data_IF_220398399785
#
_entry.id   IF_220398399785
#
_cell.length_a   1.000
_cell.length_b   1.000
_cell.length_c   1.000
_cell.angle_alpha   90.00
_cell.angle_beta   90.00
_cell.angle_gamma   90.00
#
_symmetry.space_group_name_H-M   'P 1'
#
loop_
_entity.id
_entity.type
_entity.pdbx_description
1 polymer ?
#
# COMPACT_ATOMS: atom_id res chain seq x y z
N UNK A 1 11.58 9.11 -29.29
CA UNK A 1 10.72 8.44 -28.93
C UNK A 1 11.07 7.73 -28.20
N UNK A 2 10.81 7.88 -26.87
CA UNK A 2 10.62 6.66 -26.01
C UNK A 2 9.77 7.12 -24.90
N UNK A 3 8.81 6.37 -25.24
CA UNK A 3 7.18 6.05 -24.67
C UNK A 3 6.78 5.11 -24.45
N UNK A 4 7.59 4.24 -24.02
CA UNK A 4 7.17 2.79 -24.41
C UNK A 4 7.32 1.94 -22.66
N UNK A 5 8.23 2.75 -21.52
CA UNK A 5 8.16 2.62 -20.04
C UNK A 5 6.78 3.11 -19.05
N UNK A 6 5.89 3.80 -19.22
CA UNK A 6 4.71 4.73 -18.64
C UNK A 6 3.86 3.54 -18.93
N UNK A 7 4.04 2.13 -18.71
CA UNK A 7 2.85 0.98 -18.35
C UNK A 7 2.95 0.12 -17.16
N UNK A 8 3.98 0.44 -16.85
CA UNK A 8 4.20 -1.09 -15.16
C UNK A 8 3.62 -0.26 -14.47
N UNK A 9 2.52 -0.33 -13.31
CA UNK A 9 2.02 0.19 -12.50
C UNK A 9 3.22 -0.15 -10.97
N UNK A 10 3.62 0.96 -10.58
CA UNK A 10 4.60 0.51 -9.76
C UNK A 10 3.74 0.10 -8.29
N UNK A 11 4.65 -0.48 -7.56
CA UNK A 11 4.52 -1.83 -6.63
C UNK A 11 3.24 -1.00 -6.11
N UNK A 12 3.51 0.30 -5.44
CA UNK A 12 2.05 1.02 -4.27
C UNK A 12 1.17 1.08 -5.50
N UNK A 13 1.03 1.23 -6.64
CA UNK A 13 -0.28 1.44 -7.70
C UNK A 13 -1.50 -0.06 -7.91
N UNK A 14 -0.41 -1.54 -7.45
CA UNK A 14 -0.62 -2.49 -7.47
C UNK A 14 -1.50 -3.05 -6.06
N UNK A 15 -0.69 -2.89 -4.95
CA UNK A 15 -1.23 -2.70 -3.63
C UNK A 15 -2.74 -1.86 -3.25
N UNK A 16 -2.68 -0.68 -3.86
CA UNK A 16 -3.93 0.10 -4.28
C UNK A 16 -4.84 -0.64 -5.02
N UNK A 17 -4.59 -0.97 -6.28
CA UNK A 17 -5.58 -1.86 -7.02
C UNK A 17 -6.42 -2.48 -6.20
N UNK A 18 -5.19 -3.66 -5.52
CA UNK A 18 -5.30 -4.86 -4.75
C UNK A 18 -6.39 -4.37 -3.51
N UNK A 19 -6.29 -3.18 -3.15
CA UNK A 19 -7.24 -2.63 -2.00
C UNK A 19 -8.15 -2.29 -2.13
N UNK A 20 -8.41 -1.21 -3.03
CA UNK A 20 -9.81 -1.31 -3.37
C UNK A 20 -10.77 -3.22 -4.15
N UNK A 21 -10.05 -4.17 -4.85
CA UNK A 21 -10.30 -5.24 -5.08
C UNK A 21 -10.83 -5.99 -3.59
N UNK A 22 -10.07 -5.87 -2.90
CA UNK A 22 -10.58 -6.71 -1.40
C UNK A 22 -11.47 -5.65 -0.42
N UNK A 23 -11.96 -4.67 -1.11
CA UNK A 23 -12.77 -3.81 -0.23
C UNK A 23 -12.28 -3.31 1.27
N UNK A 24 -11.19 -2.59 1.09
CA UNK A 24 -10.47 -2.16 2.07
C UNK A 24 -10.38 -0.88 2.32
N UNK A 25 -10.71 -0.25 2.36
CA UNK A 25 -11.01 1.63 2.13
C UNK A 25 -10.30 1.99 3.44
N UNK A 26 -10.04 1.22 4.60
CA UNK A 26 -9.22 1.81 6.03
C UNK A 26 -7.81 1.81 5.14
N UNK A 27 -7.43 0.53 5.04
CA UNK A 27 -5.98 0.26 4.52
C UNK A 27 -5.23 1.11 3.31
N UNK A 28 -6.45 1.44 2.59
CA UNK A 28 -6.09 2.28 1.15
C UNK A 28 -5.76 3.76 2.06
N UNK A 29 -6.48 4.12 2.82
CA UNK A 29 -6.47 5.40 3.39
C UNK A 29 -4.81 5.52 4.82
N UNK A 30 -4.74 4.54 4.92
CA UNK A 30 -3.33 4.08 6.01
C UNK A 30 -1.80 3.92 5.27
N UNK A 31 -2.32 3.53 3.68
CA UNK A 31 -1.39 3.18 3.29
C UNK A 31 -0.13 3.62 2.58
N UNK A 32 -0.44 5.11 2.60
CA UNK A 32 0.34 6.19 2.00
C UNK A 32 1.85 6.62 3.47
N UNK A 33 0.95 6.28 4.66
CA UNK A 33 0.95 6.18 5.84
C UNK A 33 2.66 5.45 6.17
N UNK A 34 1.68 4.13 5.77
CA UNK A 34 2.74 2.95 6.07
C UNK A 34 3.73 2.67 5.28
N UNK A 35 3.67 2.86 3.90
CA UNK A 35 4.74 3.54 2.83
C UNK A 35 6.03 4.13 3.37
N UNK A 36 5.61 5.30 3.77
CA UNK A 36 6.80 6.12 4.26
C UNK A 36 7.44 5.66 5.56
N UNK A 37 6.80 5.03 6.86
CA UNK A 37 7.42 4.57 7.60
C UNK A 37 8.15 3.90 7.08
N UNK A 38 7.63 2.33 6.43
CA UNK A 38 8.62 1.50 6.03
C UNK A 38 10.13 2.01 5.28
N UNK A 39 9.88 3.18 4.62
CA UNK A 39 10.71 3.69 3.48
C UNK A 39 11.92 4.19 4.74
N UNK A 40 11.60 5.16 5.65
CA UNK A 40 12.08 5.85 6.65
C UNK A 40 12.99 4.74 7.97
N UNK A 41 12.31 3.24 7.77
CA UNK A 41 12.95 2.08 8.45
C UNK A 41 12.08 1.96 9.48
N UNK A 42 11.04 2.92 10.05
CA UNK A 42 10.36 2.66 11.35
C UNK A 42 9.45 1.40 11.50
N UNK A 43 9.53 0.79 10.44
CA UNK A 43 8.66 -0.45 10.47
C UNK A 43 9.36 -1.49 9.28
N UNK A 44 9.33 -2.61 9.72
CA UNK A 44 9.42 -3.92 9.04
C UNK A 44 8.77 -3.72 8.14
N UNK A 45 8.56 -4.97 7.01
CA UNK A 45 7.88 -5.26 6.03
C UNK A 45 6.70 -6.05 6.68
N UNK A 46 6.45 -7.09 7.89
CA UNK A 46 5.77 -7.90 8.15
C UNK A 46 4.93 -6.75 9.38
N UNK A 47 5.62 -5.80 9.94
CA UNK A 47 4.22 -5.00 10.80
C UNK A 47 3.73 -4.45 9.87
N UNK A 48 4.49 -3.53 8.59
CA UNK A 48 3.56 -2.62 7.87
C UNK A 48 2.41 -3.92 6.95
N UNK A 49 2.43 -5.04 6.76
CA UNK A 49 1.44 -5.75 6.56
C UNK A 49 0.36 -5.78 7.86
N UNK A 50 0.98 -6.54 8.99
CA UNK A 50 0.02 -6.50 9.75
C UNK A 50 -1.13 -5.39 10.55
N UNK A 51 -0.23 -4.17 10.62
CA UNK A 51 -1.28 -2.52 10.57
C UNK A 51 -2.33 -2.56 9.18
N UNK A 52 -1.64 -2.40 8.29
CA UNK A 52 -2.93 -2.30 7.01
C UNK A 52 -3.65 -3.33 6.93
N UNK A 53 -3.61 -4.96 7.32
CA UNK A 53 -4.83 -5.97 7.69
C UNK A 53 -5.51 -5.12 8.80
N UNK A 54 -5.18 -4.66 9.89
CA UNK A 54 -5.59 -4.16 10.98
C UNK A 54 -6.20 -3.32 11.18
N UNK A 55 -6.02 -2.39 10.05
CA UNK A 55 -6.89 -1.03 10.02
C UNK A 55 -8.15 -1.85 9.30
N UNK A 56 -8.97 -2.38 8.78
CA UNK A 56 -10.13 -2.91 8.56
C UNK A 56 -10.63 -3.93 9.85
N UNK A 57 -9.76 -4.44 10.80
CA UNK A 57 -10.16 -4.85 11.66
C UNK A 57 -10.95 -4.09 12.79
N UNK A 58 -10.09 -2.73 12.77
CA UNK A 58 -10.90 -1.81 13.94
C UNK A 58 -12.03 -1.68 13.27
N UNK A 59 -12.90 -0.87 14.40
CA UNK A 59 -13.76 -0.26 14.30
C UNK A 59 -13.88 1.49 14.07
#
# INVERSE_FOLDING_TARGET
MSAALDSVPSMIDRIRHDLVGLKMPRALEALDHIVRRLEHGELSALEAIDILLSEELTL
#
